data_IF_130855584156
#
_entry.id   IF_130855584156
#
_cell.length_a   1.000
_cell.length_b   1.000
_cell.length_c   1.000
_cell.angle_alpha   90.00
_cell.angle_beta   90.00
_cell.angle_gamma   90.00
#
_symmetry.space_group_name_H-M   'P 1'
#
loop_
_entity.id
_entity.type
_entity.pdbx_description
1 polymer ?
#
# COMPACT_ATOMS: atom_id res chain seq x y z
N UNK A 1 12.86 4.98 -12.78
CA UNK A 1 12.06 5.96 -11.17
C UNK A 1 11.53 4.99 -10.22
N UNK A 2 12.49 4.85 -9.19
CA UNK A 2 12.67 3.69 -8.01
C UNK A 2 10.89 3.92 -7.31
N UNK A 3 9.78 3.12 -7.07
CA UNK A 3 8.97 3.50 -6.90
C UNK A 3 8.41 2.14 -6.56
N UNK A 4 7.93 1.64 -5.47
CA UNK A 4 6.69 0.72 -5.28
C UNK A 4 5.46 1.07 -5.21
N UNK A 5 4.66 0.91 -6.05
CA UNK A 5 3.81 0.47 -6.93
C UNK A 5 2.48 0.38 -5.93
N UNK A 6 0.88 0.33 -5.83
CA UNK A 6 -0.18 -0.35 -5.27
C UNK A 6 -0.93 -0.60 -6.23
N UNK A 7 -1.15 -1.85 -7.63
CA UNK A 7 -1.65 -1.92 -8.43
C UNK A 7 -3.24 -2.09 -8.17
N UNK A 8 -4.47 -2.20 -8.76
CA UNK A 8 -5.80 -2.88 -9.11
C UNK A 8 -5.53 -4.09 -10.04
N UNK A 9 -6.47 -4.72 -9.80
CA UNK A 9 -7.09 -5.96 -11.13
C UNK A 9 -8.55 -5.08 -11.97
N UNK A 10 -8.46 -5.54 -12.25
CA UNK A 10 -9.74 -5.17 -13.87
C UNK A 10 -11.08 -4.91 -12.93
N UNK A 11 -12.16 -4.40 -13.85
CA UNK A 11 -13.44 -3.47 -13.51
C UNK A 11 -14.72 -3.61 -13.16
N UNK A 12 -15.65 -3.67 -12.38
CA UNK A 12 -17.32 -3.21 -12.05
C UNK A 12 -17.81 -2.52 -11.04
N UNK A 13 -18.58 -1.48 -12.01
CA UNK A 13 -19.98 -1.39 -10.79
C UNK A 13 -19.25 0.58 -10.19
N UNK A 14 -20.43 1.26 -10.78
CA UNK A 14 -20.16 2.58 -9.67
C UNK A 14 -20.37 2.75 -8.84
N UNK A 15 -19.42 2.12 -7.56
CA UNK A 15 -19.05 2.74 -6.40
C UNK A 15 -17.28 2.76 -6.32
N UNK A 16 -16.55 3.66 -5.93
CA UNK A 16 -15.33 3.89 -5.18
C UNK A 16 -15.09 2.67 -4.91
N UNK A 17 -14.29 1.91 -5.33
CA UNK A 17 -13.91 0.41 -5.18
C UNK A 17 -12.53 0.40 -4.83
N UNK A 18 -12.27 0.45 -3.16
CA UNK A 18 -11.09 0.29 -2.36
C UNK A 18 -10.42 -1.26 -3.04
N UNK A 19 -9.09 -0.83 -3.73
CA UNK A 19 -8.76 -2.41 -3.71
C UNK A 19 -8.93 -3.47 -2.88
N UNK A 20 -9.16 -4.87 -3.05
CA UNK A 20 -8.75 -5.50 -1.76
C UNK A 20 -7.76 -5.65 -1.56
N UNK A 21 -6.90 -5.53 -2.33
CA UNK A 21 -5.42 -6.27 -1.93
C UNK A 21 -4.34 -5.50 -2.56
N UNK A 22 -3.52 -5.63 -1.84
CA UNK A 22 -2.20 -3.81 -2.23
C UNK A 22 -1.16 -4.93 -2.19
N UNK A 23 -0.16 -4.42 -3.40
CA UNK A 23 0.45 -5.46 -4.08
C UNK A 23 1.78 -3.93 -3.84
N UNK A 24 2.99 -4.48 -3.56
CA UNK A 24 4.21 -3.33 -3.72
C UNK A 24 5.25 -3.95 -5.27
N UNK A 25 5.84 -2.69 -5.86
CA UNK A 25 6.81 -3.63 -6.96
C UNK A 25 8.10 -2.84 -6.99
N UNK A 26 9.04 -3.16 -6.54
CA UNK A 26 10.21 -2.42 -6.73
C UNK A 26 11.02 -2.61 -8.13
N UNK A 27 10.99 -2.09 -8.59
CA UNK A 27 11.60 -1.92 -10.35
C UNK A 27 13.31 -2.43 -9.99
N UNK A 28 13.41 -3.59 -10.37
CA UNK A 28 15.22 -4.17 -10.46
C UNK A 28 15.97 -3.80 -11.92
N UNK A 29 15.19 -3.10 -13.11
CA UNK A 29 15.94 -3.52 -13.94
C UNK A 29 16.15 -4.55 -14.96
N UNK A 30 17.56 -4.75 -15.49
CA UNK A 30 17.62 -6.34 -16.02
C UNK A 30 18.30 -6.77 -14.61
N UNK A 31 17.95 -6.85 -13.88
CA UNK A 31 18.37 -8.08 -12.68
C UNK A 31 17.50 -8.49 -12.01
N UNK A 32 17.10 -9.84 -12.40
CA UNK A 32 16.73 -10.83 -12.16
C UNK A 32 17.44 -10.79 -10.45
N UNK A 33 16.48 -10.39 -9.57
CA UNK A 33 16.56 -10.54 -7.92
C UNK A 33 15.77 -11.14 -7.67
N UNK A 34 16.34 -12.87 -6.80
CA UNK A 34 16.08 -13.36 -6.44
C UNK A 34 15.47 -13.27 -4.21
N UNK A 35 14.01 -13.11 -4.21
CA UNK A 35 14.23 -12.94 -2.96
C UNK A 35 14.39 -13.84 -1.98
N UNK A 36 15.31 -13.41 -0.74
CA UNK A 36 15.13 -14.55 0.38
C UNK A 36 14.11 -13.96 1.64
N UNK A 37 13.68 -13.23 1.51
CA UNK A 37 12.87 -12.56 2.41
C UNK A 37 11.50 -13.16 2.13
N UNK A 38 11.65 -13.86 1.12
CA UNK A 38 9.92 -14.22 1.10
C UNK A 38 9.05 -12.87 -0.01
N UNK A 39 9.46 -12.51 -1.18
CA UNK A 39 9.21 -11.60 -2.24
C UNK A 39 9.22 -12.04 -3.43
N UNK A 40 8.24 -12.26 -4.31
CA UNK A 40 8.10 -13.16 -5.82
C UNK A 40 9.07 -11.82 -6.81
N UNK A 41 9.82 -12.53 -7.73
CA UNK A 41 10.50 -12.02 -8.68
C UNK A 41 9.87 -11.92 -9.62
N UNK A 42 8.78 -10.84 -10.55
CA UNK A 42 7.97 -10.48 -11.36
C UNK A 42 8.98 -10.40 -13.05
N UNK A 43 8.15 -10.29 -13.62
CA UNK A 43 8.66 -9.77 -15.40
C UNK A 43 7.85 -8.53 -15.52
N UNK A 44 8.49 -7.46 -15.57
CA UNK A 44 7.79 -6.13 -16.22
C UNK A 44 8.24 -5.92 -17.70
N UNK A 45 8.19 -4.53 -17.81
CA UNK A 45 8.53 -4.10 -18.74
C UNK A 45 9.17 -2.71 -18.72
N UNK A 46 10.50 -2.42 -19.08
CA UNK A 46 11.11 -1.03 -19.04
C UNK A 46 10.37 -0.05 -19.73
N UNK A 47 11.04 1.27 -20.12
CA UNK A 47 10.63 2.39 -20.61
C UNK A 47 10.69 2.39 -22.45
N UNK A 48 11.57 1.37 -22.89
CA UNK A 48 11.38 0.92 -23.95
C UNK A 48 10.34 -0.07 -24.64
N UNK A 49 9.92 -0.37 -23.68
CA UNK A 49 9.07 -1.63 -23.74
C UNK A 49 9.67 -3.01 -23.71
N UNK A 50 10.71 -3.05 -23.60
CA UNK A 50 11.62 -4.30 -23.39
C UNK A 50 11.68 -5.50 -21.85
N UNK A 51 12.04 -6.32 -22.09
CA UNK A 51 12.13 -7.06 -20.78
C UNK A 51 12.76 -6.57 -19.71
N UNK A 52 11.94 -6.47 -18.16
CA UNK A 52 12.74 -6.10 -17.25
C UNK A 52 12.49 -6.92 -16.13
N UNK A 53 12.26 -6.83 -14.95
CA UNK A 53 12.26 -7.68 -13.74
C UNK A 53 11.71 -6.43 -12.48
N UNK A 54 11.31 -7.28 -11.55
CA UNK A 54 10.31 -6.25 -10.27
C UNK A 54 10.50 -7.13 -9.17
N UNK A 55 10.86 -6.64 -7.99
CA UNK A 55 10.42 -7.51 -6.48
C UNK A 55 9.27 -7.28 -6.15
N UNK A 56 8.19 -8.11 -6.00
CA UNK A 56 6.70 -8.10 -5.88
C UNK A 56 6.17 -8.37 -4.66
N UNK A 57 5.84 -7.68 -3.87
CA UNK A 57 5.40 -8.30 -2.65
C UNK A 57 3.43 -8.39 -2.47
N UNK A 58 2.77 -9.06 -2.08
CA UNK A 58 1.42 -9.14 -2.20
C UNK A 58 0.85 -9.19 -0.98
N UNK A 59 0.31 -8.34 -0.19
CA UNK A 59 -0.80 -8.39 0.43
C UNK A 59 -2.12 -8.51 0.60
N UNK A 60 -2.98 -9.68 0.57
CA UNK A 60 -3.78 -10.04 0.58
C UNK A 60 -4.97 -9.10 0.79
N UNK A 61 -4.78 -8.64 2.25
CA UNK A 61 -6.11 -8.08 2.82
C UNK A 61 -6.01 -6.60 3.03
N UNK A 62 -6.02 -5.41 2.21
CA UNK A 62 -6.10 -4.27 2.17
C UNK A 62 -7.18 -3.01 2.68
N UNK A 63 -7.57 -2.82 1.58
CA UNK A 63 -8.97 -2.67 1.42
C UNK A 63 -10.11 -3.64 2.11
N UNK A 64 -10.39 -4.25 1.70
CA UNK A 64 -10.86 -5.51 2.22
C UNK A 64 -11.04 -5.55 3.78
N UNK A 65 -10.09 -5.15 4.51
CA UNK A 65 -10.46 -4.64 5.62
C UNK A 65 -11.17 -3.78 6.31
N UNK A 66 -11.44 -2.81 5.41
CA UNK A 66 -12.05 -1.60 5.55
C UNK A 66 -13.67 -2.15 5.28
N UNK A 67 -13.69 -2.64 3.90
CA UNK A 67 -14.92 -2.99 3.62
C UNK A 67 -16.02 -4.29 4.42
N UNK A 68 -14.76 -4.99 5.06
CA UNK A 68 -14.71 -5.69 6.40
C UNK A 68 -15.56 -5.29 7.59
N UNK A 69 -15.31 -3.98 7.79
CA UNK A 69 -15.81 -3.17 8.92
C UNK A 69 -17.21 -2.50 8.03
N UNK A 70 -17.24 -2.16 6.95
CA UNK A 70 -18.58 -1.70 6.44
C UNK A 70 -19.67 -2.67 6.60
N UNK A 71 -19.36 -3.97 5.94
CA UNK A 71 -20.33 -4.74 5.77
C UNK A 71 -20.11 -6.32 6.64
N UNK A 72 -19.20 -6.52 6.75
CA UNK A 72 -19.36 -7.41 8.29
C UNK A 72 -19.71 -7.16 9.49
N UNK A 73 -18.61 -6.01 9.85
CA UNK A 73 -19.47 -5.65 11.38
C UNK A 73 -20.32 -4.78 11.71
N UNK A 74 -20.90 -3.89 10.27
CA UNK A 74 -21.17 -2.38 10.41
C UNK A 74 -21.06 -1.51 11.30
N UNK A 75 -19.86 -1.24 11.55
CA UNK A 75 -18.98 -0.34 12.26
C UNK A 75 -18.80 0.98 11.50
N UNK A 76 -18.94 1.04 10.44
CA UNK A 76 -18.44 1.92 9.78
C UNK A 76 -20.04 2.27 8.14
N UNK A 77 -20.11 3.26 8.01
CA UNK A 77 -21.14 2.62 6.56
C UNK A 77 -20.35 3.54 5.60
N UNK A 78 -19.18 4.23 5.58
CA UNK A 78 -18.78 3.90 4.47
C UNK A 78 -17.05 4.48 5.01
N UNK A 79 -16.27 3.57 3.42
CA UNK A 79 -14.50 3.59 3.75
C UNK A 79 -14.18 5.53 4.15
N UNK A 80 -15.04 6.18 4.10
CA UNK A 80 -14.18 7.41 4.15
C UNK A 80 -14.84 7.87 5.60
N UNK A 81 -15.54 7.18 6.39
CA UNK A 81 -15.51 7.72 7.71
C UNK A 81 -14.79 7.00 8.58
N UNK A 82 -13.34 6.29 7.83
CA UNK A 82 -12.34 5.33 8.64
C UNK A 82 -11.62 7.05 9.26
N UNK A 83 -10.81 7.46 8.27
CA UNK A 83 -10.85 8.72 8.53
C UNK A 83 -10.91 9.45 9.37
N UNK A 84 -11.81 9.77 9.73
CA UNK A 84 -12.63 10.73 10.87
C UNK A 84 -12.52 9.99 11.77
N UNK A 85 -12.50 8.72 11.90
CA UNK A 85 -12.58 7.95 13.14
C UNK A 85 -11.39 7.97 14.08
N UNK A 86 -10.25 7.38 13.21
CA UNK A 86 -8.71 7.27 13.07
C UNK A 86 -8.43 8.40 13.76
N UNK A 87 -8.42 9.68 13.36
CA UNK A 87 -8.18 11.12 13.60
C UNK A 87 -8.91 11.47 14.81
N UNK A 88 -9.90 11.18 15.59
CA UNK A 88 -10.65 11.34 16.76
C UNK A 88 -10.23 10.60 17.50
N UNK A 89 -9.17 9.79 17.99
CA UNK A 89 -8.16 9.23 19.20
C UNK A 89 -6.13 9.90 18.55
N UNK A 90 -5.69 9.52 19.74
CA UNK A 90 -4.41 10.00 19.33
C UNK A 90 -3.88 8.60 19.49
N UNK A 91 -4.13 7.61 19.83
CA UNK A 91 -3.67 6.20 19.79
C UNK A 91 -4.73 4.98 19.65
N UNK A 92 -4.54 3.80 19.35
CA UNK A 92 -5.32 2.64 19.10
C UNK A 92 -5.81 2.62 20.44
N UNK A 93 -4.62 2.67 22.05
CA UNK A 93 -4.38 1.69 22.87
C UNK A 93 -4.16 0.95 22.89
N UNK A 94 -3.17 0.04 22.06
CA UNK A 94 -2.82 -0.56 22.28
C UNK A 94 -3.33 -2.07 21.56
N UNK A 95 -4.38 -1.91 20.97
CA UNK A 95 -5.17 -2.13 19.88
C UNK A 95 -4.42 -2.75 18.71
N UNK A 96 -4.45 -4.07 18.08
CA UNK A 96 -3.71 -3.90 17.11
C UNK A 96 -4.32 -5.28 15.84
N UNK A 97 -4.63 -5.05 14.71
CA UNK A 97 -5.28 -5.52 13.83
C UNK A 97 -4.70 -6.42 12.92
N UNK A 98 -4.60 -7.92 13.10
CA UNK A 98 -3.76 -8.63 11.71
C UNK A 98 -5.03 -9.39 10.82
N UNK A 99 -5.22 -8.42 9.69
CA UNK A 99 -6.33 -8.59 8.90
C UNK A 99 -6.06 -9.84 8.12
N UNK A 100 -6.00 -11.04 8.57
CA UNK A 100 -5.50 -13.01 7.95
C UNK A 100 -6.96 -13.18 7.55
N UNK A 101 -7.79 -12.70 7.01
CA UNK A 101 -9.06 -13.55 6.52
C UNK A 101 -9.00 -14.19 5.88
N UNK A 102 -7.48 -14.96 4.94
CA UNK A 102 -7.80 -15.81 4.12
C UNK A 102 -6.54 -15.79 4.04
N UNK A 103 -5.56 -15.78 5.31
CA UNK A 103 -3.93 -16.34 5.72
C UNK A 103 -3.32 -14.97 5.58
N UNK A 104 -2.19 -14.92 5.62
CA UNK A 104 -0.88 -13.80 5.22
C UNK A 104 0.01 -14.05 4.28
N UNK A 105 -0.25 -13.23 3.28
CA UNK A 105 0.45 -12.96 1.94
C UNK A 105 1.91 -12.92 2.35
N UNK A 106 3.18 -11.71 1.29
CA UNK A 106 4.06 -11.57 1.48
C UNK A 106 4.54 -10.54 3.07
N UNK A 107 5.60 -11.08 3.59
CA UNK A 107 6.38 -11.66 3.45
C UNK A 107 6.34 -13.14 3.79
N UNK A 108 5.44 -13.20 4.82
CA UNK A 108 4.43 -14.38 5.59
C UNK A 108 4.90 -15.53 5.38
N UNK A 109 3.95 -15.85 4.24
CA UNK A 109 3.22 -16.58 3.39
C UNK A 109 2.40 -17.62 3.82
N UNK A 110 1.70 -17.76 5.00
CA UNK A 110 0.85 -18.24 6.12
C UNK A 110 -0.27 -18.00 6.13
N UNK A 111 -0.78 -19.57 5.26
CA UNK A 111 -2.20 -19.69 4.38
C UNK A 111 -3.31 -20.06 5.98
N UNK A 112 -2.13 -20.59 6.76
CA UNK A 112 -3.25 -21.24 8.07
C UNK A 112 -3.83 -19.86 9.22
N UNK A 113 -2.74 -18.65 9.00
CA UNK A 113 -3.52 -17.10 9.76
C UNK A 113 -4.59 -17.09 9.68
N UNK A 114 -5.39 -16.22 10.89
CA UNK A 114 -6.34 -16.34 10.37
C UNK A 114 -6.65 -14.53 10.76
N UNK A 115 -7.83 -13.90 10.91
CA UNK A 115 -7.97 -12.69 11.38
C UNK A 115 -7.91 -12.67 12.79
N UNK A 116 -7.23 -11.45 13.59
CA UNK A 116 -7.27 -11.88 14.96
C UNK A 116 -6.92 -10.00 15.56
N UNK A 117 -8.03 -9.69 16.14
CA UNK A 117 -7.92 -8.45 17.26
C UNK A 117 -7.13 -8.45 18.48
N UNK A 118 -6.22 -7.55 18.71
CA UNK A 118 -5.67 -7.83 19.93
C UNK A 118 -5.43 -6.67 20.73
N UNK A 119 -4.81 -7.11 22.26
CA UNK A 119 -4.83 -5.52 22.94
C UNK A 119 -6.17 -4.68 23.38
N UNK A 120 -7.26 -5.50 23.13
CA UNK A 120 -8.63 -5.01 23.86
C UNK A 120 -8.61 -4.86 25.54
N UNK A 121 -9.32 -3.54 25.64
CA UNK A 121 -9.31 -2.70 26.92
C UNK A 121 -10.65 -2.59 27.14
N UNK A 122 -11.40 -2.63 28.35
CA UNK A 122 -12.84 -1.85 28.45
C UNK A 122 -12.97 -0.64 27.67
N UNK A 123 -12.06 0.44 27.54
CA UNK A 123 -12.15 1.55 26.77
C UNK A 123 -12.16 1.29 25.07
N UNK A 124 -11.54 0.49 24.62
CA UNK A 124 -12.16 0.03 23.51
C UNK A 124 -13.35 0.17 22.68
N UNK A 125 -13.68 1.16 21.57
CA UNK A 125 -13.93 1.29 20.46
C UNK A 125 -13.91 1.08 18.88
N UNK A 126 -15.11 1.93 18.57
CA UNK A 126 -15.52 2.10 16.93
C UNK A 126 -13.68 2.89 16.11
N UNK A 127 -13.87 3.80 17.23
CA UNK A 127 -12.23 4.58 16.56
C UNK A 127 -11.00 4.14 16.57
N UNK A 128 -11.22 3.11 17.96
CA UNK A 128 -9.60 2.60 17.95
C UNK A 128 -9.60 1.35 17.08
N UNK A 129 -10.84 0.30 16.98
CA UNK A 129 -10.63 -0.74 16.38
C UNK A 129 -10.94 -0.10 14.20
N UNK A 130 -11.05 1.00 13.77
CA UNK A 130 -11.06 1.51 12.84
C UNK A 130 -9.45 2.39 12.59
N UNK A 131 -9.17 2.67 13.47
CA UNK A 131 -7.60 3.02 13.45
C UNK A 131 -6.76 2.01 13.43
N UNK A 132 -7.16 1.08 14.03
CA UNK A 132 -6.17 0.21 13.98
C UNK A 132 -6.02 -0.97 12.78
N UNK A 133 -7.01 -0.80 12.11
CA UNK A 133 -7.36 -1.02 10.95
C UNK A 133 -6.51 -0.66 9.36
N UNK A 134 -6.79 1.24 9.79
CA UNK A 134 -5.68 1.36 9.23
C UNK A 134 -3.92 1.50 9.46
N UNK A 135 -3.93 0.99 10.35
CA UNK A 135 -2.53 1.18 10.89
C UNK A 135 -1.82 -0.60 10.45
N UNK A 136 -3.08 -1.21 10.71
CA UNK A 136 -2.54 -2.52 10.41
C UNK A 136 -2.07 -2.84 8.41
N UNK A 137 -2.91 -1.91 7.79
CA UNK A 137 -2.89 -1.97 6.44
C UNK A 137 -1.08 -1.07 6.69
N UNK A 138 -0.48 -0.18 7.19
CA UNK A 138 0.40 0.21 6.99
C UNK A 138 1.50 -0.83 7.75
N UNK A 139 1.62 -1.37 8.70
CA UNK A 139 2.30 -2.56 8.77
C UNK A 139 2.82 -3.28 7.86
N UNK A 140 1.48 -3.76 7.55
CA UNK A 140 1.66 -4.99 6.47
C UNK A 140 2.42 -4.62 5.17
N UNK A 141 2.55 -3.23 4.94
CA UNK A 141 2.99 -2.44 3.47
C UNK A 141 4.81 -2.50 4.09
N UNK A 142 4.97 -2.00 5.44
CA UNK A 142 6.18 -1.98 6.09
C UNK A 142 6.68 -3.09 5.96
N UNK A 143 6.68 -4.30 6.64
CA UNK A 143 6.96 -5.64 6.30
C UNK A 143 7.31 -6.04 4.87
N UNK A 144 6.18 -5.79 4.20
CA UNK A 144 7.16 -6.06 2.71
C UNK A 144 8.49 -4.70 2.23
N UNK A 145 7.99 -4.18 2.32
CA UNK A 145 8.76 -2.44 2.06
C UNK A 145 9.87 -2.88 2.62
N UNK A 146 10.73 -3.20 3.65
CA UNK A 146 11.74 -3.24 5.02
C UNK A 146 12.01 -5.21 4.39
N UNK A 147 11.49 -5.78 3.44
CA UNK A 147 12.18 -7.30 3.12
C UNK A 147 13.00 -6.15 1.66
N UNK A 148 12.19 -5.63 0.62
CA UNK A 148 12.12 -5.27 -0.29
C UNK A 148 13.44 -4.69 -0.51
N UNK A 149 14.01 -3.52 0.54
CA UNK A 149 15.15 -2.88 0.81
C UNK A 149 16.25 -3.64 0.94
N UNK A 150 15.86 -4.67 1.95
CA UNK A 150 16.74 -5.93 2.20
C UNK A 150 17.60 -6.35 0.91
N UNK A 151 16.45 -6.89 0.49
CA UNK A 151 16.49 -8.37 -0.90
C UNK A 151 17.43 -7.06 -2.01
N UNK A 152 16.80 -6.04 -2.59
CA UNK A 152 17.59 -5.06 -3.41
C UNK A 152 18.97 -5.07 -3.31
N UNK A 153 18.77 -4.76 -1.52
CA UNK A 153 20.70 -4.02 -1.56
C UNK A 153 20.31 -2.65 -1.79
N UNK A 154 19.36 -2.04 -1.66
CA UNK A 154 19.23 -0.51 -2.16
C UNK A 154 17.88 -0.02 -0.67
N UNK A 155 18.45 1.55 -0.18
CA UNK A 155 17.59 1.93 0.34
C UNK A 155 16.45 2.63 0.13
N UNK A 156 15.11 2.40 0.66
CA UNK A 156 14.03 3.12 0.45
C UNK A 156 14.06 4.26 0.44
N UNK A 157 13.89 5.53 -0.78
CA UNK A 157 14.13 7.06 -0.83
C UNK A 157 12.60 7.54 -0.87
N UNK A 158 11.92 6.50 -1.49
CA UNK A 158 10.33 7.71 -1.05
C UNK A 158 9.25 6.17 -1.99
N UNK A 159 7.82 6.39 -1.61
CA UNK A 159 7.43 5.16 -2.09
C UNK A 159 6.07 5.96 -2.74
N UNK A 160 5.38 5.52 -4.15
CA UNK A 160 4.79 6.28 -4.76
C UNK A 160 3.56 5.20 -4.48
N UNK A 161 2.22 5.87 -3.88
CA UNK A 161 0.69 5.36 -3.85
C UNK A 161 0.34 5.33 -4.81
N UNK A 162 -0.74 5.01 -5.08
CA UNK A 162 -1.94 4.60 -6.26
C UNK A 162 -3.64 3.85 -5.30
N UNK A 163 -4.35 3.80 -6.10
CA UNK A 163 -5.48 3.39 -5.74
C UNK A 163 -6.49 3.95 -4.21
N UNK A 164 -7.49 3.44 -4.18
CA UNK A 164 -8.74 3.84 -3.90
C UNK A 164 -7.94 4.28 -2.03
N UNK A 165 -7.43 3.43 -1.83
CA UNK A 165 -6.74 3.39 -0.28
C UNK A 165 -5.94 4.92 0.19
N UNK A 166 -5.42 5.15 -1.10
CA UNK A 166 -4.24 6.28 -0.99
C UNK A 166 -4.93 7.44 -0.22
N UNK A 167 -6.49 7.97 -0.59
CA UNK A 167 -7.37 8.55 -0.64
C UNK A 167 -7.32 8.78 0.61
N UNK A 168 -7.16 8.23 1.79
CA UNK A 168 -7.14 8.41 3.32
C UNK A 168 -5.88 9.12 3.95
N UNK A 169 -6.04 10.17 4.27
CA UNK A 169 -5.09 11.45 4.48
C UNK A 169 -4.17 10.82 5.77
N UNK A 170 -4.69 10.11 6.64
CA UNK A 170 -4.36 9.39 7.72
C UNK A 170 -4.00 8.22 7.38
N UNK A 171 -4.20 7.37 7.04
CA UNK A 171 -3.26 6.35 6.56
C UNK A 171 -1.60 6.84 5.62
N UNK A 172 -2.16 7.61 4.78
CA UNK A 172 -0.62 8.14 4.20
C UNK A 172 0.44 8.89 5.01
N UNK A 173 -0.31 9.63 5.83
CA UNK A 173 0.56 10.28 6.76
C UNK A 173 1.03 9.04 7.74
N UNK A 174 0.39 8.23 8.47
CA UNK A 174 0.88 7.10 8.97
C UNK A 174 2.21 6.30 8.14
N UNK A 175 1.69 6.08 7.02
CA UNK A 175 2.61 5.40 6.30
C UNK A 175 4.02 6.06 6.38
N UNK A 176 4.31 6.81 5.99
CA UNK A 176 5.10 7.72 5.54
C UNK A 176 5.96 7.86 7.21
N UNK A 177 5.25 7.85 8.23
CA UNK A 177 5.84 7.77 9.96
C UNK A 177 6.16 6.63 9.91
N UNK A 178 6.08 5.97 9.81
CA UNK A 178 6.40 3.96 9.76
C UNK A 178 7.36 4.00 8.65
N UNK A 179 7.18 4.33 7.92
CA UNK A 179 8.82 4.18 6.49
C UNK A 179 9.56 4.61 6.53
N UNK A 180 9.59 6.17 6.85
CA UNK A 180 10.75 7.02 7.43
C UNK A 180 11.01 7.61 6.35
N UNK A 181 9.85 7.19 4.93
CA UNK A 181 10.37 8.21 3.72
C UNK A 181 9.36 8.70 3.12
N UNK A 182 9.28 9.86 2.36
CA UNK A 182 8.20 10.36 1.68
C UNK A 182 7.21 9.77 0.58
N UNK A 183 5.80 9.47 0.85
CA UNK A 183 5.15 9.04 0.14
C UNK A 183 4.06 10.12 -0.52
N UNK A 184 4.48 9.75 -1.64
CA UNK A 184 3.92 10.56 -2.64
C UNK A 184 2.60 9.86 -3.42
N UNK A 185 1.90 11.10 -3.39
CA UNK A 185 0.03 10.46 -4.17
C UNK A 185 -0.20 11.25 -5.01
N UNK A 186 -0.51 10.96 -6.40
CA UNK A 186 -0.83 11.66 -7.46
C UNK A 186 -2.06 12.33 -7.89
N UNK A 187 -2.28 13.59 -8.80
CA UNK A 187 -3.35 13.93 -8.63
C UNK A 187 -4.12 12.29 -9.71
N UNK A 188 -3.86 11.91 -10.56
CA UNK A 188 -4.73 10.88 -10.58
C UNK A 188 -4.59 9.25 -9.86
N UNK A 189 -5.55 8.58 -8.83
CA UNK A 189 -5.21 7.52 -8.33
C UNK A 189 -5.49 6.60 -9.27
N UNK A 190 -6.20 6.28 -10.27
CA UNK A 190 -6.72 5.48 -10.96
C UNK A 190 -5.46 4.86 -12.29
N UNK A 191 -4.18 4.74 -11.86
CA UNK A 191 -2.82 4.81 -12.49
C UNK A 191 -2.39 3.12 -12.76
N UNK A 192 -3.54 2.39 -12.97
CA UNK A 192 -3.15 1.03 -13.74
C UNK A 192 -4.00 1.18 -15.12
N UNK A 193 -5.02 1.63 -15.39
CA UNK A 193 -5.84 2.22 -16.64
C UNK A 193 -4.80 3.03 -17.01
N UNK A 194 -4.15 4.05 -16.26
CA UNK A 194 -3.34 4.88 -17.30
C UNK A 194 -1.86 4.02 -17.64
N UNK A 195 -1.15 3.08 -16.88
CA UNK A 195 -0.42 2.83 -17.42
C UNK A 195 -0.66 1.95 -19.14
N UNK A 196 -1.53 1.29 -18.71
CA UNK A 196 -2.07 0.19 -20.22
C UNK A 196 -2.30 1.01 -21.11
N UNK A 197 -2.95 2.47 -20.69
CA UNK A 197 -3.24 3.74 -21.76
C UNK A 197 -1.94 3.73 -22.17
N UNK A 198 -1.08 4.26 -21.40
CA UNK A 198 0.58 5.00 -21.67
C UNK A 198 1.07 4.02 -23.15
N UNK A 199 1.25 2.49 -22.25
CA UNK A 199 2.10 1.17 -22.90
C UNK A 199 1.47 1.14 -24.49
N UNK A 200 0.24 1.10 -24.77
CA UNK A 200 -0.45 1.64 -26.09
C UNK A 200 -0.28 2.68 -26.83
N UNK A 201 -0.26 3.62 -26.26
CA UNK A 201 -0.13 4.78 -27.09
C UNK A 201 1.12 4.95 -27.10
N UNK A 202 2.09 4.45 -26.24
CA UNK A 202 3.42 4.88 -26.97
C UNK A 202 3.63 3.60 -28.24
N UNK A 203 3.21 2.46 -27.63
CA UNK A 203 3.27 1.13 -29.33
C UNK A 203 2.57 2.05 -30.50
N UNK A 204 0.75 2.97 -30.32
CA UNK A 204 0.80 3.28 -31.45
C UNK A 204 1.27 4.69 -31.92
N UNK A 205 2.50 5.28 -31.41
CA UNK A 205 3.41 6.02 -31.77
C UNK A 205 2.44 7.93 -31.12
N UNK A 206 1.60 7.86 -30.33
CA UNK A 206 0.56 8.84 -29.80
C UNK A 206 1.61 9.60 -29.27
N UNK A 207 2.82 8.99 -28.29
CA UNK A 207 3.36 9.99 -27.56
C UNK A 207 4.63 9.47 -28.35
N UNK A 208 5.58 10.20 -27.98
CA UNK A 208 7.23 10.11 -28.95
C UNK A 208 8.27 9.08 -28.29
N UNK A 209 7.58 9.52 -27.01
CA UNK A 209 8.88 8.79 -25.84
C UNK A 209 8.32 8.75 -24.54
N UNK A 210 8.94 7.99 -23.67
CA UNK A 210 8.58 7.94 -21.97
C UNK A 210 8.65 8.56 -21.38
N UNK A 211 9.47 10.15 -21.78
CA UNK A 211 9.56 10.66 -20.80
C UNK A 211 8.71 11.98 -21.20
N UNK A 212 7.61 12.04 -22.52
CA UNK A 212 6.64 12.82 -22.23
C UNK A 212 5.80 12.38 -21.35
N UNK A 213 5.42 10.74 -21.40
CA UNK A 213 4.51 10.18 -20.50
C UNK A 213 5.22 10.69 -18.46
N UNK A 214 6.08 10.59 -18.56
CA UNK A 214 6.88 10.75 -16.99
C UNK A 214 6.28 12.63 -16.93
N UNK A 215 6.26 13.64 -17.80
CA UNK A 215 5.95 14.70 -17.41
C UNK A 215 4.50 14.74 -17.07
N UNK A 216 3.70 14.06 -17.65
CA UNK A 216 2.33 13.71 -17.40
C UNK A 216 1.47 13.76 -15.50
N UNK A 217 2.61 12.86 -14.82
CA UNK A 217 2.44 12.75 -13.80
C UNK A 217 2.65 14.34 -12.95
N UNK A 218 1.82 13.99 -11.85
CA UNK A 218 1.49 15.35 -11.21
C UNK A 218 1.17 14.72 -9.75
N UNK A 219 1.95 15.33 -8.91
CA UNK A 219 2.09 15.23 -7.49
C UNK A 219 0.72 15.49 -6.78
N UNK A 220 -0.32 15.53 -6.50
CA UNK A 220 -1.90 16.12 -5.65
C UNK A 220 -0.99 16.09 -4.25
N UNK A 221 -0.41 15.40 -3.48
CA UNK A 221 -0.06 15.34 -2.18
C UNK A 221 0.86 14.94 -1.65
N UNK A 222 2.03 14.89 -1.47
CA UNK A 222 3.31 14.52 -0.34
C UNK A 222 3.13 14.34 1.16
N UNK A 223 3.56 13.35 1.47
CA UNK A 223 3.68 13.34 2.92
C UNK A 223 4.63 13.06 3.46
N UNK A 224 5.42 14.03 4.28
CA UNK A 224 6.55 13.23 4.89
C UNK A 224 6.74 13.08 6.47
N UNK A 225 7.62 12.19 6.68
CA UNK A 225 7.67 11.62 8.14
C UNK A 225 7.51 12.63 9.60
N UNK A 226 6.92 12.72 10.21
CA UNK A 226 6.63 13.63 11.19
C UNK A 226 6.22 13.07 12.49
N UNK A 227 6.59 11.42 12.66
CA UNK A 227 6.40 10.66 13.90
C UNK A 227 8.31 10.49 14.24
N UNK A 228 8.54 10.41 15.79
CA UNK A 228 9.95 10.40 15.42
C UNK A 228 10.24 8.68 15.29
N UNK A 229 11.01 8.68 14.83
CA UNK A 229 12.07 7.33 14.96
C UNK A 229 11.32 6.32 15.36
N UNK A 230 11.89 6.30 17.37
CA UNK A 230 11.61 5.00 17.65
C UNK A 230 10.44 5.31 18.10
N UNK A 231 9.48 6.05 17.91
CA UNK A 231 7.83 5.75 17.91
C UNK A 231 7.82 5.02 17.12
N UNK A 232 7.87 5.53 16.22
CA UNK A 232 7.22 4.24 14.87
C UNK A 232 8.12 2.95 15.21
N UNK A 233 9.29 2.58 15.29
CA UNK A 233 9.96 1.58 15.83
C UNK A 233 8.86 1.08 16.50
N UNK A 234 8.50 1.43 18.15
CA UNK A 234 7.61 0.66 18.86
C UNK A 234 6.89 0.31 18.65
N UNK A 235 5.91 1.11 17.57
CA UNK A 235 4.64 0.80 17.10
C UNK A 235 4.19 -0.23 16.46
N UNK A 236 5.73 -0.34 15.30
CA UNK A 236 5.93 -1.61 14.89
C UNK A 236 6.12 -3.10 15.39
N UNK A 237 7.16 -2.52 16.32
CA UNK A 237 8.07 -4.30 16.81
C UNK A 237 6.60 -4.67 18.23
N UNK A 238 6.06 -3.81 18.22
CA UNK A 238 4.95 -4.28 19.47
C UNK A 238 3.70 -4.90 19.15
#
# INVERSE_FOLDING_TARGET
MHGSRLTHPPEGSNRAHQPSIAFCFLYTGSRDVRSKGGLLTTVCCDASGGPAYALEGSVFIAGAAVQWLRDGLGLIKTAAETEALARGVESTGGVYFVPAFVGLGAPHWDMEARGAILGLTRGTGVKEVARATLEAMAYQTKDVVDVMASDSGEPLREIRVDGGGCQNDFLMQFQADLLGVRVDRPERIETTALGAGYLAGLGAGFWKDPAEIARLRRTQKAFSPAMPPDAARKLHDG
#
